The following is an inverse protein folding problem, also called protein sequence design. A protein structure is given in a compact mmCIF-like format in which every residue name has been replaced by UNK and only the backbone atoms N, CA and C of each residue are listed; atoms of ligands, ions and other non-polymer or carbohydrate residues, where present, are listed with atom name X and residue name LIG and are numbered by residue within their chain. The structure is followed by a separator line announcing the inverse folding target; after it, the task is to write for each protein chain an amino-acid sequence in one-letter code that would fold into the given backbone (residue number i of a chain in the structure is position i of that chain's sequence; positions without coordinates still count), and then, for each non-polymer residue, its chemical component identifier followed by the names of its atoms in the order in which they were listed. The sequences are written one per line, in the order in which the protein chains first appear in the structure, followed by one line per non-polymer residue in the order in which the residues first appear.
data_IF_984286464499
#
_entry.id   IF_984286464499
#
_cell.length_a   1.000
_cell.length_b   1.000
_cell.length_c   1.000
_cell.angle_alpha   90.00
_cell.angle_beta   90.00
_cell.angle_gamma   90.00
#
_symmetry.space_group_name_H-M   'P 1'
#
loop_
_entity.id
_entity.type
_entity.pdbx_description
1 polymer ?
#
# COMPACT_ATOMS: atom_id res chain seq x y z
N UNK A 1 5.40 -46.12 -2.19
CA UNK A 1 5.40 -45.12 -1.99
C UNK A 1 5.42 -44.15 -3.02
N UNK A 2 4.61 -43.45 -3.11
CA UNK A 2 4.91 -42.23 -4.73
C UNK A 2 5.38 -41.09 -4.65
N UNK A 3 5.81 -40.48 -4.65
CA UNK A 3 7.21 -39.61 -4.41
C UNK A 3 6.66 -38.65 -5.42
N UNK A 4 5.33 -37.58 -5.25
CA UNK A 4 4.89 -36.58 -6.40
C UNK A 4 6.09 -35.73 -6.01
N UNK A 5 6.72 -35.59 -7.63
CA UNK A 5 7.93 -33.88 -7.41
C UNK A 5 7.09 -32.92 -7.80
N UNK A 6 6.63 -32.16 -6.63
CA UNK A 6 5.60 -31.02 -7.19
C UNK A 6 6.78 -30.29 -7.81
N UNK A 7 6.62 -29.88 -9.23
CA UNK A 7 8.04 -29.33 -10.35
C UNK A 7 7.01 -27.80 -9.31
N UNK A 8 7.62 -26.98 -9.08
CA UNK A 8 7.09 -25.75 -8.91
C UNK A 8 7.80 -25.19 -10.31
N UNK A 9 6.59 -24.95 -11.12
CA UNK A 9 6.85 -23.61 -12.25
C UNK A 9 7.18 -22.36 -12.01
N UNK A 10 7.95 -21.77 -11.75
CA UNK A 10 8.89 -20.72 -11.22
C UNK A 10 8.27 -19.88 -12.33
N UNK A 11 7.49 -19.31 -12.81
CA UNK A 11 6.92 -18.44 -13.88
C UNK A 11 7.89 -17.25 -13.52
N UNK A 12 8.94 -17.07 -14.25
CA UNK A 12 9.46 -15.80 -14.03
C UNK A 12 9.13 -14.88 -14.78
N UNK A 13 8.09 -14.36 -13.90
CA UNK A 13 7.29 -13.03 -14.89
C UNK A 13 8.69 -11.86 -14.55
N UNK A 14 9.03 -11.19 -15.40
CA UNK A 14 10.52 -10.26 -15.49
C UNK A 14 9.37 -9.06 -14.35
N UNK A 15 9.32 -8.96 -13.50
CA UNK A 15 9.13 -7.96 -11.95
C UNK A 15 9.31 -7.05 -12.53
N UNK A 16 8.97 -5.58 -12.53
CA UNK A 16 9.52 -4.31 -12.27
C UNK A 16 10.28 -4.24 -11.23
N UNK A 17 11.50 -3.45 -10.91
CA UNK A 17 12.23 -3.24 -9.80
C UNK A 17 11.24 -2.34 -8.93
N UNK A 18 10.28 -2.82 -8.42
CA UNK A 18 9.83 -1.76 -7.42
C UNK A 18 10.27 -1.51 -6.00
N UNK A 19 10.38 -0.78 -5.70
CA UNK A 19 11.24 0.22 -4.94
C UNK A 19 10.49 0.43 -3.95
N UNK A 20 9.25 0.42 -2.98
CA UNK A 20 7.75 0.64 -2.62
C UNK A 20 7.28 -0.72 -2.31
N UNK A 21 6.58 -1.53 -3.34
CA UNK A 21 6.05 -2.51 -3.33
C UNK A 21 6.88 -3.65 -3.30
N UNK A 22 6.01 -5.05 -2.84
CA UNK A 22 6.56 -6.11 -2.89
C UNK A 22 5.05 -6.84 -3.23
N UNK A 23 5.04 -7.13 -3.97
CA UNK A 23 3.55 -8.21 -4.29
C UNK A 23 3.49 -9.30 -4.70
N UNK A 24 4.79 -10.05 -4.44
CA UNK A 24 5.25 -11.46 -4.00
C UNK A 24 4.42 -11.72 -3.13
N UNK A 25 4.28 -11.43 -2.03
CA UNK A 25 3.35 -12.65 -0.95
C UNK A 25 1.90 -12.58 -1.44
N UNK A 26 1.37 -11.19 -1.93
CA UNK A 26 -0.07 -11.32 -2.42
C UNK A 26 -0.34 -12.26 -3.37
N UNK A 27 0.65 -12.24 -4.68
CA UNK A 27 0.59 -13.22 -5.93
C UNK A 27 0.84 -14.16 -5.01
N UNK A 28 1.21 -14.31 -4.10
CA UNK A 28 1.04 -16.37 -3.66
C UNK A 28 0.24 -16.67 -2.79
N UNK A 29 -0.53 -15.59 -2.31
CA UNK A 29 -1.83 -15.82 -1.79
C UNK A 29 -2.84 -16.18 -2.23
N UNK A 30 -2.63 -15.16 -3.32
CA UNK A 30 -4.32 -15.34 -4.32
C UNK A 30 -3.73 -16.54 -5.98
N UNK A 31 -3.11 -17.41 -5.17
CA UNK A 31 -2.48 -18.73 -6.21
C UNK A 31 -1.87 -18.10 -7.58
N UNK A 32 -1.32 -16.82 -8.05
CA UNK A 32 -1.36 -16.26 -9.39
C UNK A 32 -3.00 -15.57 -9.93
N UNK A 33 -3.54 -15.62 -9.46
CA UNK A 33 -4.94 -15.27 -9.30
C UNK A 33 -5.05 -13.69 -10.12
N UNK A 34 -4.89 -13.24 -11.15
CA UNK A 34 -4.65 -11.83 -12.04
C UNK A 34 -5.68 -11.30 -11.97
N UNK A 35 -6.86 -12.00 -12.09
CA UNK A 35 -8.73 -11.24 -11.40
C UNK A 35 -8.23 -10.63 -10.12
N UNK A 36 -8.30 -11.39 -9.43
CA UNK A 36 -8.14 -10.88 -7.87
C UNK A 36 -7.14 -9.82 -8.03
N UNK A 37 -5.83 -9.98 -8.22
CA UNK A 37 -4.60 -9.17 -8.14
C UNK A 37 -5.47 -7.63 -8.29
N UNK A 38 -5.33 -7.60 -10.04
CA UNK A 38 -6.31 -6.24 -9.91
C UNK A 38 -7.25 -5.86 -9.43
N UNK A 39 -8.81 -6.66 -9.03
CA UNK A 39 -9.17 -5.97 -7.90
C UNK A 39 -8.63 -5.60 -6.52
N UNK A 40 -7.73 -6.36 -6.41
CA UNK A 40 -7.20 -5.78 -4.84
C UNK A 40 -6.33 -4.23 -5.28
N UNK A 41 -5.63 -4.70 -6.12
CA UNK A 41 -4.54 -3.21 -6.22
C UNK A 41 -5.52 -2.02 -6.43
N UNK A 42 -6.68 -1.90 -7.84
CA UNK A 42 -8.03 -1.02 -7.61
C UNK A 42 -8.44 -0.62 -6.55
N UNK A 43 -8.86 -1.43 -5.32
CA UNK A 43 -9.32 -1.31 -4.58
C UNK A 43 -8.25 -0.19 -3.52
N UNK A 44 -6.76 -1.29 -3.54
CA UNK A 44 -6.28 -0.01 -2.29
C UNK A 44 -5.66 1.14 -2.76
N UNK A 45 -5.45 1.52 -4.54
CA UNK A 45 -5.43 2.77 -4.96
C UNK A 45 -6.45 3.34 -4.75
N UNK A 46 -8.17 2.90 -4.35
CA UNK A 46 -9.01 4.25 -3.82
C UNK A 46 -8.87 4.27 -2.44
N UNK A 47 -8.52 3.54 -1.55
CA UNK A 47 -8.18 3.96 -0.13
C UNK A 47 -6.57 4.72 -0.10
N UNK A 48 -5.80 4.26 -1.23
CA UNK A 48 -4.53 5.42 -0.70
C UNK A 48 -5.39 7.27 -2.09
N UNK A 49 -6.06 7.49 -2.81
CA UNK A 49 -6.61 8.32 -2.73
C UNK A 49 -7.95 8.85 -1.46
N UNK A 50 -8.41 8.18 -1.12
CA UNK A 50 -9.36 8.73 0.29
C UNK A 50 -7.98 9.42 1.52
N UNK A 51 -7.22 8.82 1.59
CA UNK A 51 -6.36 8.83 2.48
C UNK A 51 -5.56 9.84 2.08
N UNK A 52 -4.98 10.46 0.96
CA UNK A 52 -4.36 11.31 0.45
C UNK A 52 -5.03 12.80 0.41
N UNK A 53 -6.45 13.07 0.27
CA UNK A 53 -7.57 13.59 -0.17
C UNK A 53 -8.06 14.02 1.50
N UNK A 54 -8.01 13.25 2.68
CA UNK A 54 -8.19 13.67 4.12
C UNK A 54 -7.36 14.31 4.50
N UNK A 55 -6.01 14.17 4.24
CA UNK A 55 -4.45 14.90 4.57
C UNK A 55 -4.18 16.10 3.83
N UNK A 56 -4.78 16.36 2.60
CA UNK A 56 -4.08 17.17 2.12
C UNK A 56 -4.49 18.68 1.62
N UNK A 57 -5.40 18.88 3.26
CA UNK A 57 -5.54 20.27 3.76
C UNK A 57 -5.01 20.64 4.78
N UNK A 58 -4.87 22.19 5.48
CA UNK A 58 -3.93 22.54 6.47
C UNK A 58 -4.61 21.82 7.68
N UNK A 59 -3.35 21.20 8.14
CA UNK A 59 -3.98 20.25 9.27
C UNK A 59 -3.82 21.64 10.87
N UNK A 60 -5.17 21.49 11.18
CA UNK A 60 -5.25 22.19 12.48
C UNK A 60 -6.14 21.11 13.50
N UNK A 61 -6.21 21.56 14.99
CA UNK A 61 -6.51 20.41 16.01
C UNK A 61 -8.11 19.79 15.44
N UNK A 62 -8.67 20.18 14.94
CA UNK A 62 -10.38 19.80 14.82
C UNK A 62 -9.86 18.82 14.17
N UNK A 63 -8.92 18.17 12.79
CA UNK A 63 -8.86 17.86 12.15
C UNK A 63 -8.27 16.27 12.33
N UNK A 64 -7.59 16.48 13.34
CA UNK A 64 -6.98 15.22 14.34
C UNK A 64 -7.79 14.07 14.06
N UNK A 65 -9.00 13.82 14.72
CA UNK A 65 -10.10 12.58 15.21
C UNK A 65 -10.05 12.71 13.71
N UNK A 66 -10.42 13.11 12.67
CA UNK A 66 -10.54 12.99 10.92
C UNK A 66 -9.18 11.72 10.30
N UNK A 67 -7.77 12.54 10.30
CA UNK A 67 -6.71 12.30 10.11
C UNK A 67 -6.47 10.61 11.27
N UNK A 68 -6.77 10.81 12.15
CA UNK A 68 -6.85 9.21 12.79
C UNK A 68 -7.51 8.60 12.74
N UNK A 69 -8.98 8.33 12.08
CA UNK A 69 -9.44 7.40 11.47
C UNK A 69 -8.67 6.85 10.14
N UNK A 70 -8.25 7.74 9.05
CA UNK A 70 -8.12 7.30 7.80
C UNK A 70 -6.47 6.41 7.81
N UNK A 71 -6.00 7.13 9.11
CA UNK A 71 -4.83 6.40 9.28
C UNK A 71 -4.70 4.91 9.96
N UNK A 72 -5.75 5.06 10.33
CA UNK A 72 -5.87 3.66 11.18
C UNK A 72 -5.97 2.75 9.99
N UNK A 73 -7.31 3.27 9.07
CA UNK A 73 -8.12 2.27 8.14
C UNK A 73 -6.78 2.02 6.82
N UNK A 74 -5.69 2.43 6.98
CA UNK A 74 -4.94 2.40 5.48
C UNK A 74 -3.68 1.23 6.11
N UNK A 75 -3.53 0.94 7.40
CA UNK A 75 -2.91 0.03 7.62
C UNK A 75 -2.83 -1.19 7.56
N UNK A 76 -4.23 -1.92 7.23
CA UNK A 76 -3.97 -3.66 6.38
C UNK A 76 -4.00 -3.29 5.40
N UNK A 77 -4.14 -2.32 4.22
CA UNK A 77 -3.81 -2.57 2.66
C UNK A 77 -2.19 -2.16 2.73
N UNK A 78 -1.51 -1.44 3.76
CA UNK A 78 0.06 -1.03 3.83
C UNK A 78 0.70 -3.01 3.95
N UNK A 79 0.30 -3.25 4.73
CA UNK A 79 1.02 -5.12 5.28
C UNK A 79 0.11 -5.30 4.04
N UNK A 80 -0.60 -5.88 3.17
CA UNK A 80 -1.16 -6.56 2.46
C UNK A 80 -0.20 -6.28 0.91
N UNK A 81 0.11 -5.26 0.76
CA UNK A 81 0.58 -4.78 0.08
C UNK A 81 2.42 -4.32 0.07
N UNK A 82 2.88 -4.61 1.38
CA UNK A 82 4.23 -5.07 1.77
C UNK A 82 4.94 -4.01 1.69
N UNK A 83 4.05 -2.81 2.15
CA UNK A 83 4.69 -1.55 2.07
C UNK A 83 5.88 -0.96 2.91
N UNK A 84 6.66 -1.55 3.04
CA UNK A 84 8.28 -1.72 4.56
C UNK A 84 8.08 -0.29 4.86
N UNK A 85 8.52 0.70 4.13
CA UNK A 85 9.20 2.16 4.38
C UNK A 85 7.99 2.88 4.77
N UNK A 86 6.61 2.36 4.80
CA UNK A 86 5.11 3.13 4.86
C UNK A 86 4.49 2.93 6.05
N UNK A 87 4.82 1.67 6.67
CA UNK A 87 4.18 1.12 7.71
C UNK A 87 4.83 1.69 9.11
N UNK A 88 5.87 1.77 9.17
CA UNK A 88 6.35 2.62 10.55
C UNK A 88 6.28 4.14 10.73
N UNK A 89 6.11 4.99 9.60
CA UNK A 89 5.70 6.11 9.36
C UNK A 89 4.30 6.27 10.11
N UNK A 90 3.07 5.54 9.19
CA UNK A 90 1.89 5.47 9.29
C UNK A 90 1.21 5.29 11.33
N UNK A 91 2.20 3.86 11.60
CA UNK A 91 2.26 3.05 13.01
C UNK A 91 2.88 4.80 13.59
N UNK A 92 3.61 5.34 13.44
CA UNK A 92 4.48 6.79 14.23
C UNK A 92 3.53 7.85 14.32
N UNK A 93 2.77 8.00 13.16
CA UNK A 93 1.50 8.78 13.12
C UNK A 93 0.40 8.23 13.30
N UNK A 94 -0.12 7.74 13.34
CA UNK A 94 -1.74 7.10 14.29
C UNK A 94 -1.36 6.97 16.13
N UNK A 95 0.02 7.17 16.08
CA UNK A 95 0.21 6.95 17.47
C UNK A 95 0.57 8.57 17.96
N UNK A 96 0.92 9.26 17.05
CA UNK A 96 0.55 11.08 17.63
C UNK A 96 -0.51 11.34 17.73
N UNK A 97 -1.40 10.83 16.36
CA UNK A 97 -2.52 11.77 16.62
C UNK A 97 -3.11 11.06 17.32
N UNK A 98 -3.31 10.13 18.26
CA UNK A 98 -4.21 9.57 19.52
C UNK A 98 -3.10 10.52 20.53
N UNK A 99 -2.54 10.79 20.90
CA UNK A 99 -1.89 11.55 21.80
C UNK A 99 -1.84 13.09 21.65
N UNK A 100 -2.29 14.02 21.03
CA UNK A 100 -2.50 15.23 20.02
C UNK A 100 -1.17 15.70 20.75
N UNK A 101 0.01 15.69 20.82
CA UNK A 101 1.02 16.16 21.31
C UNK A 101 1.82 16.78 20.52
N UNK A 102 2.43 16.66 19.03
CA UNK A 102 3.50 17.31 18.29
C UNK A 102 2.89 17.14 17.07
N UNK A 103 2.26 18.43 17.16
CA UNK A 103 2.02 19.08 15.54
C UNK A 103 2.80 19.06 14.66
N UNK A 104 4.19 19.28 14.80
CA UNK A 104 5.14 19.37 13.74
C UNK A 104 5.61 17.77 13.38
N UNK A 105 5.64 16.80 14.02
CA UNK A 105 5.51 15.64 13.90
C UNK A 105 4.41 14.82 12.87
N UNK A 106 3.80 14.93 13.21
CA UNK A 106 2.45 14.93 12.40
C UNK A 106 2.73 15.58 11.15
N UNK A 107 3.06 16.40 10.85
CA UNK A 107 3.10 17.54 9.54
C UNK A 107 4.17 16.63 9.00
N UNK A 108 5.19 16.55 9.40
CA UNK A 108 6.32 15.84 9.03
C UNK A 108 6.12 14.00 8.30
N UNK A 109 5.41 13.41 9.33
CA UNK A 109 4.97 12.33 8.51
C UNK A 109 3.98 12.25 8.08
N UNK A 110 2.99 13.00 8.00
CA UNK A 110 2.41 13.45 6.70
C UNK A 110 2.92 13.50 5.19
N UNK A 111 3.53 14.46 5.44
CA UNK A 111 4.25 14.38 3.95
C UNK A 111 5.05 13.56 3.80
N UNK A 112 5.78 13.01 5.10
CA UNK A 112 6.44 11.64 4.37
C UNK A 112 6.00 10.66 3.77
N UNK A 113 4.28 10.27 4.44
CA UNK A 113 3.57 9.65 3.79
C UNK A 113 2.63 9.86 2.46
N UNK A 114 2.43 10.90 2.36
CA UNK A 114 1.96 11.21 0.84
C UNK A 114 3.26 11.49 -0.55
N UNK A 115 4.25 11.66 -0.25
CA UNK A 115 5.55 11.56 -0.75
C UNK A 115 5.95 9.89 -1.43
N UNK A 116 5.64 8.93 0.28
CA UNK A 116 5.88 7.32 -0.57
C UNK A 116 4.46 7.02 -0.81
N UNK A 117 3.16 7.50 -1.19
CA UNK A 117 2.36 7.18 -1.37
C UNK A 117 1.89 7.31 -2.83
N UNK A 118 2.49 8.38 -3.30
CA UNK A 118 2.43 8.83 -4.50
C UNK A 118 3.44 7.98 -5.28
N UNK A 119 4.87 7.62 -4.70
CA UNK A 119 5.58 6.51 -4.98
C UNK A 119 4.84 5.02 -5.74
N UNK A 120 4.20 4.66 -4.42
CA UNK A 120 3.39 3.19 -4.33
C UNK A 120 2.42 3.50 -5.38
N UNK A 121 1.35 4.70 -5.61
CA UNK A 121 0.20 4.71 -6.90
C UNK A 121 0.92 4.67 -8.54
N UNK A 122 2.24 5.03 -8.04
CA UNK A 122 2.79 4.67 -9.59
C UNK A 122 3.42 3.48 -9.88
N UNK A 123 3.82 2.46 -9.15
CA UNK A 123 3.96 1.59 -9.29
C UNK A 123 3.06 0.36 -9.25
N UNK A 124 1.65 0.51 -8.59
CA UNK A 124 0.30 -0.46 -9.08
C UNK A 124 -0.34 -0.12 -10.35
N UNK A 125 -0.05 1.22 -10.29
CA UNK A 125 -0.95 1.71 -11.73
C UNK A 125 0.25 1.05 -12.96
N UNK A 126 1.45 1.09 -12.81
CA UNK A 126 2.48 -0.15 -13.63
C UNK A 126 2.28 -1.27 -14.05
N UNK A 127 1.97 -1.68 -12.50
CA UNK A 127 1.50 -3.49 -12.48
C UNK A 127 0.03 -3.66 -13.12
N UNK A 128 -0.88 -2.52 -12.98
CA UNK A 128 -2.21 -2.94 -13.79
C UNK A 128 -1.78 -2.74 -14.84
N UNK A 129 -1.49 -1.86 -15.69
CA UNK A 129 -0.98 -2.29 -17.17
C UNK A 129 -0.32 -3.63 -17.87
N UNK A 130 0.50 -3.62 -17.13
CA UNK A 130 1.12 -5.24 -17.25
C UNK A 130 0.13 -5.76 -16.99
N UNK A 131 -0.34 -6.60 -16.21
CA UNK A 131 -1.91 -7.08 -15.85
C UNK A 131 -2.38 -6.96 -16.93
N UNK A 132 -3.26 -5.82 -17.84
CA UNK A 132 -3.81 -5.29 -19.07
C UNK A 132 -3.51 -6.11 -19.72
N UNK A 133 -2.17 -6.09 -20.30
CA UNK A 133 -1.06 -6.28 -21.55
C UNK A 133 -1.27 -8.03 -21.51
N UNK A 134 -0.90 -8.82 -20.10
CA UNK A 134 -1.04 -10.20 -20.10
C UNK A 134 -2.08 -10.63 -20.64
N UNK A 135 -3.13 -9.94 -20.72
CA UNK A 135 -4.92 -10.50 -20.58
C UNK A 135 -5.34 -10.55 -22.24
N UNK A 136 -4.36 -9.73 -22.83
CA UNK A 136 -4.73 -9.71 -24.55
C UNK A 136 -4.16 -10.72 -25.37
#
# INVERSE_FOLDING_TARGET
MFSIIKTKVKIVMNTPNYSFVDLQPLKNEIDGNLKVCKMLIDTFLVDIDVYMNAISTEINYNKLPEIYQVAHKIIPSIRIFSIKKLEPIILQLESELKKEKDLDLINKNIKSSLEIFNQVKMELQNELKLIENAAK
#
